data_IF_400193218030
#
_entry.id   IF_400193218030
#
_cell.length_a   1.000
_cell.length_b   1.000
_cell.length_c   1.000
_cell.angle_alpha   90.00
_cell.angle_beta   90.00
_cell.angle_gamma   90.00
#
_symmetry.space_group_name_H-M   'P 1'
#
loop_
_entity.id
_entity.type
_entity.pdbx_description
1 polymer ?
#
# COMPACT_ATOMS: atom_id res chain seq x y z
N UNK A 1 -24.35 -13.82 -15.11
CA UNK A 1 -24.61 -14.39 -13.46
C UNK A 1 -23.47 -13.10 -12.87
N UNK A 2 -23.94 -12.50 -11.66
CA UNK A 2 -23.04 -11.54 -11.33
C UNK A 2 -21.83 -12.39 -10.64
N UNK A 3 -20.60 -12.08 -10.60
CA UNK A 3 -19.45 -12.96 -9.68
C UNK A 3 -19.76 -12.09 -8.71
N UNK A 4 -19.72 -12.41 -7.17
CA UNK A 4 -19.82 -12.16 -6.15
C UNK A 4 -18.35 -11.69 -5.49
N UNK A 5 -17.92 -11.00 -4.75
CA UNK A 5 -16.86 -10.88 -3.80
C UNK A 5 -16.07 -12.06 -3.36
N UNK A 6 -17.19 -12.66 -2.35
CA UNK A 6 -16.92 -13.98 -1.98
C UNK A 6 -16.37 -15.32 -2.59
N UNK A 7 -17.03 -15.48 -3.96
CA UNK A 7 -16.94 -16.36 -5.14
C UNK A 7 -15.01 -16.10 -5.26
N UNK A 8 -14.88 -14.53 -5.56
CA UNK A 8 -13.63 -14.59 -6.49
C UNK A 8 -12.53 -14.80 -5.43
N UNK A 9 -12.77 -14.30 -4.03
CA UNK A 9 -12.31 -14.41 -2.68
C UNK A 9 -11.86 -16.51 -2.91
N UNK A 10 -12.82 -17.18 -2.67
CA UNK A 10 -12.75 -18.40 -2.55
C UNK A 10 -11.66 -19.22 -3.79
N UNK A 11 -12.18 -19.00 -5.01
CA UNK A 11 -11.41 -19.38 -5.77
C UNK A 11 -9.87 -18.64 -6.13
N UNK A 12 -9.54 -17.74 -5.68
CA UNK A 12 -8.06 -17.35 -5.69
C UNK A 12 -7.77 -18.02 -4.51
N UNK A 13 -8.56 -18.18 -3.06
CA UNK A 13 -7.43 -18.93 -2.51
C UNK A 13 -7.38 -20.39 -2.63
N UNK A 14 -7.78 -21.30 -3.36
CA UNK A 14 -7.46 -22.49 -3.92
C UNK A 14 -5.90 -22.40 -5.00
N UNK A 15 -5.61 -21.28 -5.38
CA UNK A 15 -4.39 -20.99 -6.13
C UNK A 15 -3.12 -21.42 -5.11
N UNK A 16 -1.84 -21.78 -5.82
CA UNK A 16 -0.80 -22.04 -4.50
C UNK A 16 -0.06 -20.19 -4.95
N UNK A 17 0.72 -20.65 -3.70
CA UNK A 17 0.62 -18.94 -3.36
C UNK A 17 1.48 -18.04 -4.23
N UNK A 18 1.92 -18.26 -4.87
CA UNK A 18 2.57 -17.38 -6.54
C UNK A 18 0.91 -17.02 -7.15
N UNK A 19 0.26 -17.71 -7.59
CA UNK A 19 -1.04 -17.79 -7.85
C UNK A 19 -1.68 -16.70 -6.85
N UNK A 20 -1.73 -16.85 -5.80
CA UNK A 20 -2.46 -15.90 -4.53
C UNK A 20 -2.01 -14.36 -4.90
N UNK A 21 -0.57 -14.64 -5.03
CA UNK A 21 0.35 -13.19 -5.01
C UNK A 21 -0.02 -12.30 -6.19
N UNK A 22 -0.21 -13.31 -7.16
CA UNK A 22 -0.45 -12.47 -8.54
C UNK A 22 -1.73 -11.49 -8.72
N UNK A 23 -2.95 -12.44 -8.12
CA UNK A 23 -4.60 -12.23 -8.10
C UNK A 23 -4.21 -11.04 -7.16
N UNK A 24 -3.60 -10.82 -6.16
CA UNK A 24 -3.85 -9.84 -5.11
C UNK A 24 -2.91 -8.60 -5.64
N UNK A 25 -1.98 -8.54 -6.53
CA UNK A 25 -1.07 -7.35 -7.20
C UNK A 25 -2.24 -6.58 -8.47
N UNK A 26 -2.85 -8.00 -9.18
CA UNK A 26 -3.87 -7.34 -9.90
C UNK A 26 -4.58 -6.43 -9.50
N UNK A 27 -5.19 -6.95 -8.26
CA UNK A 27 -6.48 -5.94 -7.09
C UNK A 27 -6.15 -5.32 -6.94
N UNK A 28 -4.66 -4.89 -6.11
CA UNK A 28 -4.34 -3.92 -5.37
C UNK A 28 -3.95 -2.71 -6.86
N UNK A 29 -3.24 -3.01 -7.69
CA UNK A 29 -3.18 -1.85 -8.87
C UNK A 29 -4.49 -1.40 -9.37
N UNK A 30 -5.91 -2.48 -9.52
CA UNK A 30 -7.00 -2.18 -9.71
C UNK A 30 -7.33 -0.80 -9.07
N UNK A 31 -7.40 -0.79 -7.77
CA UNK A 31 -7.50 0.53 -7.26
C UNK A 31 -6.74 1.77 -6.99
N UNK A 32 -5.52 1.29 -8.09
CA UNK A 32 -4.53 2.64 -8.18
C UNK A 32 -5.65 3.69 -8.63
N UNK A 33 -5.35 5.18 -8.25
CA UNK A 33 -5.62 5.58 -9.51
C UNK A 33 -5.12 6.19 -10.96
N UNK A 34 -5.98 6.05 -11.77
CA UNK A 34 -5.75 5.48 -12.93
C UNK A 34 -4.46 6.54 -13.55
N UNK A 35 -3.55 6.26 -14.72
CA UNK A 35 -2.85 6.51 -14.83
C UNK A 35 -3.41 8.22 -15.35
N UNK A 36 -2.56 9.19 -14.90
CA UNK A 36 -2.42 11.16 -15.17
C UNK A 36 -3.69 10.97 -14.29
N UNK A 37 -3.98 10.57 -13.28
CA UNK A 37 -4.76 11.64 -12.07
C UNK A 37 -3.96 11.63 -10.77
N UNK A 38 -4.53 13.40 -11.20
CA UNK A 38 -3.75 14.12 -10.12
C UNK A 38 -3.77 13.79 -8.51
N UNK A 39 -2.62 14.05 -8.25
CA UNK A 39 -2.53 14.07 -6.16
C UNK A 39 -3.45 14.73 -6.34
N UNK A 40 -4.29 14.69 -5.16
CA UNK A 40 -5.62 15.57 -4.59
C UNK A 40 -4.74 16.59 -3.67
N UNK A 41 -5.08 17.85 -3.89
CA UNK A 41 -4.74 19.40 -3.48
C UNK A 41 -4.19 19.07 -1.99
N UNK A 42 -5.23 18.45 -0.96
CA UNK A 42 -4.73 17.79 0.69
C UNK A 42 -3.47 17.02 0.53
N UNK A 43 -3.25 16.09 -0.52
CA UNK A 43 -1.86 14.80 -0.54
C UNK A 43 -0.49 15.90 -0.89
N UNK A 44 -0.88 16.79 -1.96
CA UNK A 44 0.14 17.59 -2.31
C UNK A 44 0.90 18.28 -1.55
N UNK A 45 -0.20 19.05 -0.82
CA UNK A 45 0.25 20.55 0.68
C UNK A 45 0.74 19.22 1.77
N UNK A 46 0.54 18.30 1.92
CA UNK A 46 0.59 17.34 3.10
C UNK A 46 2.40 16.48 3.03
N UNK A 47 2.24 16.76 1.75
CA UNK A 47 4.07 15.59 0.83
C UNK A 47 4.83 16.93 1.05
N UNK A 48 4.31 18.32 0.63
CA UNK A 48 5.25 19.27 0.68
C UNK A 48 5.71 20.01 2.11
N UNK A 49 4.65 19.66 3.19
CA UNK A 49 5.00 20.06 4.54
C UNK A 49 5.75 19.42 5.15
N UNK A 50 5.40 17.46 4.79
CA UNK A 50 6.66 16.74 5.31
C UNK A 50 7.96 16.65 5.27
N UNK A 51 7.89 17.10 3.72
CA UNK A 51 9.77 17.19 2.89
C UNK A 51 10.16 18.76 3.41
N UNK A 52 9.27 19.76 3.89
CA UNK A 52 10.38 20.67 4.73
C UNK A 52 10.65 20.32 6.01
N UNK A 53 9.84 19.52 6.38
CA UNK A 53 9.74 19.26 8.37
C UNK A 53 11.16 18.54 7.90
N UNK A 54 11.26 17.51 7.40
CA UNK A 54 12.28 16.62 7.29
C UNK A 54 13.73 17.39 7.19
N UNK A 55 13.66 18.31 6.04
CA UNK A 55 15.23 19.05 5.60
C UNK A 55 15.25 19.71 6.25
N UNK A 56 14.52 20.67 7.25
CA UNK A 56 14.76 21.32 8.41
C UNK A 56 15.16 21.34 9.85
N UNK A 57 14.90 19.36 9.58
CA UNK A 57 14.76 18.83 10.77
C UNK A 57 14.21 18.83 12.18
N UNK A 58 13.00 19.43 11.49
CA UNK A 58 11.71 19.81 12.90
C UNK A 58 11.05 18.87 12.93
N UNK A 59 11.11 17.67 12.98
CA UNK A 59 10.89 16.15 13.13
C UNK A 59 12.18 15.34 14.02
N UNK A 60 11.92 14.64 14.81
CA UNK A 60 12.29 13.12 15.28
C UNK A 60 12.04 11.87 14.33
N UNK A 61 13.04 11.64 13.00
CA UNK A 61 13.14 10.75 12.86
C UNK A 61 13.10 9.71 13.17
N UNK A 62 12.68 7.90 13.16
CA UNK A 62 12.62 7.05 13.11
C UNK A 62 13.34 6.45 12.09
N UNK A 63 14.39 5.41 12.76
CA UNK A 63 15.53 4.37 11.55
C UNK A 63 14.76 3.83 11.07
N UNK A 64 15.13 3.32 10.05
CA UNK A 64 14.23 2.26 8.79
C UNK A 64 14.07 1.48 9.44
N UNK A 65 15.54 0.95 9.66
CA UNK A 65 15.84 -0.69 10.04
C UNK A 65 14.85 -1.27 11.39
N UNK A 66 14.69 0.07 12.10
CA UNK A 66 13.76 -0.28 13.69
C UNK A 66 12.10 -0.23 13.07
N UNK A 67 12.04 0.37 12.30
CA UNK A 67 10.45 0.54 11.94
C UNK A 67 10.41 -1.06 11.13
N UNK A 68 11.34 -1.43 10.17
CA UNK A 68 11.19 -2.68 9.46
C UNK A 68 11.15 -3.76 10.65
N UNK A 69 11.80 -3.68 11.63
CA UNK A 69 12.36 -5.26 12.35
C UNK A 69 10.80 -5.08 12.97
N UNK A 70 9.99 -3.90 13.28
CA UNK A 70 9.35 -4.02 14.47
C UNK A 70 7.46 -4.49 13.70
N UNK A 71 7.90 -4.28 12.00
CA UNK A 71 6.86 -4.41 11.39
C UNK A 71 6.59 -6.21 11.00
N UNK A 72 7.95 -6.46 10.75
CA UNK A 72 8.20 -7.98 10.23
C UNK A 72 7.61 -9.17 11.70
N UNK A 73 8.52 -8.36 13.34
CA UNK A 73 7.85 -8.96 14.00
C UNK A 73 6.60 -9.44 14.07
N UNK A 74 5.62 -8.17 13.82
CA UNK A 74 4.22 -8.46 13.93
C UNK A 74 2.98 -9.50 13.32
N UNK A 75 4.28 -10.22 12.28
CA UNK A 75 3.52 -10.63 11.16
C UNK A 75 4.06 -12.51 11.85
N UNK A 76 4.83 -12.33 12.62
CA UNK A 76 5.67 -13.95 13.56
C UNK A 76 4.44 -14.18 15.00
#
# INVERSE_FOLDING_TARGET
MSMTAEKIVTEALALPPQGRAFVAERLIESLEAGPGEDLSPKWREEVRRRCREIDEGALELRDAADVFAKARAALA
#
